data_IF_157252359044
#
_entry.id   IF_157252359044
#
_cell.length_a   1.000
_cell.length_b   1.000
_cell.length_c   1.000
_cell.angle_alpha   90.00
_cell.angle_beta   90.00
_cell.angle_gamma   90.00
#
_symmetry.space_group_name_H-M   'P 1'
#
loop_
_entity.id
_entity.type
_entity.pdbx_description
1 polymer ?
#
# COMPACT_ATOMS: atom_id res chain seq x y z
N UNK A 1 11.62 -23.11 18.81
CA UNK A 1 11.20 -21.84 19.21
C UNK A 1 12.06 -21.05 18.36
N UNK A 2 11.43 -20.04 17.32
CA UNK A 2 11.27 -19.63 16.56
C UNK A 2 11.15 -17.90 17.34
N UNK A 3 12.87 -17.91 16.62
CA UNK A 3 13.43 -16.22 17.21
C UNK A 3 12.51 -14.99 16.64
N UNK A 4 11.47 -14.77 17.55
CA UNK A 4 10.55 -13.12 17.22
C UNK A 4 11.84 -12.46 17.21
N UNK A 5 11.86 -12.23 15.61
CA UNK A 5 12.37 -10.89 15.71
C UNK A 5 11.10 -9.48 15.57
N UNK A 6 11.54 -8.98 16.68
CA UNK A 6 10.83 -8.35 16.86
C UNK A 6 11.14 -6.95 16.18
N UNK A 7 11.28 -6.38 14.85
CA UNK A 7 11.35 -5.61 13.98
C UNK A 7 10.35 -4.52 14.71
N UNK A 8 11.17 -3.47 14.66
CA UNK A 8 10.48 -2.23 15.43
C UNK A 8 9.28 -1.83 14.85
N UNK A 9 8.25 -1.69 15.35
CA UNK A 9 6.70 -1.46 15.33
C UNK A 9 6.77 0.44 15.15
N UNK A 10 7.65 0.97 15.16
CA UNK A 10 7.78 2.62 15.06
C UNK A 10 7.93 3.09 13.18
N UNK A 11 6.99 4.08 12.72
CA UNK A 11 6.96 4.39 11.62
C UNK A 11 8.15 5.45 11.83
N UNK A 12 9.51 4.84 11.53
CA UNK A 12 11.03 5.25 11.84
C UNK A 12 11.74 5.98 10.73
N UNK A 13 11.14 6.97 10.08
CA UNK A 13 12.02 7.18 8.63
C UNK A 13 11.44 7.66 7.64
N UNK A 14 11.97 8.32 6.92
CA UNK A 14 11.60 9.09 5.50
C UNK A 14 11.70 7.65 4.12
N UNK A 15 10.55 7.41 3.96
CA UNK A 15 10.33 6.27 2.92
C UNK A 15 9.97 6.86 0.93
N UNK A 16 10.29 5.97 0.21
CA UNK A 16 10.42 6.44 -0.78
C UNK A 16 9.44 6.70 -1.17
N UNK A 17 9.38 7.70 -2.18
CA UNK A 17 7.80 8.15 -2.92
C UNK A 17 6.71 7.51 -3.73
N UNK A 18 7.34 6.22 -4.06
CA UNK A 18 6.54 5.24 -5.22
C UNK A 18 5.13 5.16 -5.29
N UNK A 19 4.75 5.04 -4.16
CA UNK A 19 3.18 4.69 -3.63
C UNK A 19 2.15 6.07 -4.19
N UNK A 20 3.19 7.77 -3.44
CA UNK A 20 2.51 8.91 -4.20
C UNK A 20 2.58 9.26 -5.58
N UNK A 21 3.87 9.25 -6.18
CA UNK A 21 3.99 9.32 -7.65
C UNK A 21 2.68 7.55 -8.85
N UNK A 22 2.70 7.25 -7.71
CA UNK A 22 1.90 6.25 -8.80
C UNK A 22 0.14 6.81 -8.30
N UNK A 23 -0.12 7.07 -7.06
CA UNK A 23 -1.76 7.71 -7.29
C UNK A 23 -1.65 9.23 -7.95
N UNK A 24 -0.78 9.90 -8.10
CA UNK A 24 -0.21 11.08 -8.74
C UNK A 24 -0.78 10.83 -10.28
N UNK A 25 -0.11 9.75 -10.97
CA UNK A 25 0.22 9.35 -12.39
C UNK A 25 -1.92 9.00 -12.75
N UNK A 26 -1.71 8.29 -12.04
CA UNK A 26 -3.44 7.36 -12.15
C UNK A 26 -4.52 8.90 -11.52
N UNK A 27 -4.21 9.68 -10.80
CA UNK A 27 -5.30 11.06 -10.82
C UNK A 27 -5.19 11.96 -11.67
N UNK A 28 -3.70 11.73 -12.59
CA UNK A 28 -3.25 12.67 -13.67
C UNK A 28 -4.31 12.32 -15.23
N UNK A 29 -4.28 11.02 -14.89
CA UNK A 29 -4.89 10.16 -16.21
C UNK A 29 -6.00 11.23 -16.44
N UNK A 30 -6.76 10.81 -15.10
CA UNK A 30 -8.34 11.46 -15.14
C UNK A 30 -8.51 12.90 -15.05
N UNK A 31 -7.16 13.87 -14.92
CA UNK A 31 -7.66 15.18 -15.41
C UNK A 31 -7.45 15.72 -14.20
N UNK A 32 -6.84 15.23 -13.02
CA UNK A 32 -6.46 15.50 -11.41
C UNK A 32 -5.17 16.67 -11.67
N UNK A 33 -4.90 18.05 -11.40
CA UNK A 33 -3.68 18.28 -11.52
C UNK A 33 -2.91 17.90 -10.11
N UNK A 34 -1.48 17.90 -10.62
CA UNK A 34 -0.63 17.00 -9.53
C UNK A 34 -0.52 18.22 -8.41
N UNK A 35 -0.85 20.11 -8.26
CA UNK A 35 -0.64 20.78 -7.86
C UNK A 35 -1.58 20.49 -6.63
N UNK A 36 -2.96 20.18 -6.90
CA UNK A 36 -3.92 19.47 -5.89
C UNK A 36 -3.68 18.47 -4.53
N UNK A 37 -2.89 17.74 -5.53
CA UNK A 37 -2.07 16.52 -4.58
C UNK A 37 -1.26 16.65 -3.72
N UNK A 38 -0.60 17.83 -3.85
CA UNK A 38 0.86 17.93 -3.50
C UNK A 38 0.61 19.31 -2.54
N UNK A 39 -0.46 20.18 -2.55
CA UNK A 39 -1.02 21.34 -1.57
C UNK A 39 -0.87 21.31 -0.45
N UNK A 40 -0.15 22.22 0.72
CA UNK A 40 0.85 21.66 1.65
C UNK A 40 1.67 20.14 1.95
N UNK A 41 1.41 19.75 0.91
CA UNK A 41 2.54 18.80 1.42
C UNK A 41 4.24 18.82 1.69
N UNK A 42 4.21 20.26 0.85
CA UNK A 42 6.21 20.66 0.79
C UNK A 42 6.63 19.53 -0.21
N UNK A 43 5.97 18.20 -0.49
CA UNK A 43 6.77 17.88 -1.46
C UNK A 43 7.17 18.40 -2.68
N UNK A 44 8.29 18.76 -3.29
CA UNK A 44 8.84 18.97 -4.62
C UNK A 44 7.71 18.46 -5.90
N UNK A 45 7.04 18.95 -7.11
CA UNK A 45 6.55 18.38 -8.20
C UNK A 45 7.48 17.68 -8.75
N UNK A 46 8.89 17.87 -9.22
CA UNK A 46 9.94 16.69 -9.32
C UNK A 46 10.58 15.89 -8.23
N UNK A 47 9.89 15.63 -7.20
CA UNK A 47 10.17 14.78 -6.15
C UNK A 47 9.86 13.63 -6.40
N UNK A 48 8.28 12.76 -6.90
CA UNK A 48 8.13 11.89 -7.28
C UNK A 48 8.49 11.61 -8.26
N UNK A 49 8.76 11.78 -8.85
CA UNK A 49 9.59 10.99 -10.60
C UNK A 49 11.27 11.00 -9.84
N UNK A 50 11.47 11.09 -9.02
CA UNK A 50 12.43 10.94 -8.48
C UNK A 50 12.84 9.48 -7.52
N UNK A 51 13.61 8.58 -7.79
CA UNK A 51 13.45 7.42 -7.11
C UNK A 51 14.28 7.11 -5.86
N UNK A 52 15.17 8.24 -5.57
CA UNK A 52 15.52 8.25 -4.29
C UNK A 52 14.83 9.49 -3.25
N UNK A 53 13.59 9.82 -3.67
CA UNK A 53 13.08 10.90 -3.20
C UNK A 53 12.73 10.48 -1.81
N UNK A 54 12.56 11.15 -1.01
CA UNK A 54 11.76 10.38 0.43
C UNK A 54 11.27 11.23 1.12
N UNK A 55 10.37 10.67 1.39
CA UNK A 55 8.98 11.37 2.29
C UNK A 55 8.83 10.93 3.54
N UNK A 56 8.42 11.88 4.06
CA UNK A 56 8.49 11.30 6.27
C UNK A 56 6.59 11.18 5.89
N UNK A 57 5.95 10.66 7.48
CA UNK A 57 4.41 10.47 7.68
C UNK A 57 3.73 11.47 7.49
N UNK A 58 3.81 13.05 7.81
CA UNK A 58 3.15 14.16 7.69
C UNK A 58 3.05 14.39 6.74
N UNK A 59 4.13 14.69 5.49
CA UNK A 59 3.62 14.71 4.09
C UNK A 59 2.77 13.52 3.40
N UNK A 60 2.67 12.13 3.59
CA UNK A 60 2.00 11.42 3.32
C UNK A 60 0.24 11.49 3.81
N UNK A 61 0.10 11.90 5.07
CA UNK A 61 -0.80 12.24 5.56
C UNK A 61 -1.75 13.41 4.89
N UNK A 62 -0.92 14.35 5.15
CA UNK A 62 -1.61 15.98 4.24
C UNK A 62 -1.66 15.09 2.25
N UNK A 63 -1.05 14.53 1.67
CA UNK A 63 -1.31 13.93 0.23
C UNK A 63 -2.54 13.43 0.26
N UNK A 64 -2.65 11.88 1.50
CA UNK A 64 -3.70 11.43 1.38
C UNK A 64 -5.48 12.70 1.85
N UNK A 65 -5.26 13.00 2.33
CA UNK A 65 -5.92 14.41 2.92
C UNK A 65 -6.36 15.16 1.71
N UNK A 66 -5.71 15.50 1.12
CA UNK A 66 -5.50 16.33 -0.58
C UNK A 66 -6.39 15.06 -1.34
N UNK A 67 -6.21 13.55 -1.16
CA UNK A 67 -6.72 12.97 -2.27
C UNK A 67 -8.48 12.87 -1.99
N UNK A 68 -8.48 12.71 -0.70
CA UNK A 68 -10.18 12.62 -0.16
C UNK A 68 -11.07 13.81 -0.38
N UNK A 69 -9.93 15.20 -0.01
CA UNK A 69 -11.11 16.36 -0.59
C UNK A 69 -11.10 16.89 -2.19
N UNK A 70 -10.69 15.51 -3.20
CA UNK A 70 -11.17 15.17 -4.24
C UNK A 70 -13.05 14.67 -4.43
N UNK A 71 -13.14 14.37 -3.70
CA UNK A 71 -14.46 13.83 -3.34
C UNK A 71 -14.55 12.67 -4.38
N UNK A 72 -13.73 11.81 -4.92
CA UNK A 72 -14.35 11.20 -5.96
C UNK A 72 -14.71 9.65 -5.36
N UNK A 73 -15.62 9.37 -5.83
CA UNK A 73 -16.34 7.62 -5.28
C UNK A 73 -15.30 7.08 -5.33
N UNK A 74 -15.32 6.03 -4.14
CA UNK A 74 -14.51 4.34 -3.73
C UNK A 74 -12.87 4.57 -4.55
N UNK A 75 -12.47 5.84 -4.04
CA UNK A 75 -11.12 6.48 -4.38
C UNK A 75 -9.69 5.79 -4.18
N UNK A 76 -10.18 4.80 -3.45
CA UNK A 76 -8.94 4.15 -2.27
C UNK A 76 -8.98 2.30 -3.17
N UNK A 77 -10.59 2.34 -3.69
CA UNK A 77 -10.45 0.99 -4.50
C UNK A 77 -9.81 1.03 -6.10
N UNK A 78 -10.21 2.61 -6.25
CA UNK A 78 -9.74 2.67 -7.53
C UNK A 78 -8.07 2.95 -8.13
N UNK A 79 -7.56 3.34 -6.55
CA UNK A 79 -5.82 3.55 -6.51
C UNK A 79 -5.44 2.40 -6.34
N UNK A 80 -6.03 1.85 -5.64
CA UNK A 80 -5.39 0.09 -5.62
C UNK A 80 -5.19 -0.58 -6.57
N UNK A 81 -6.48 -0.63 -7.23
CA UNK A 81 -6.64 -1.40 -8.31
C UNK A 81 -6.15 -0.98 -9.34
N UNK A 82 -5.48 0.05 -9.69
CA UNK A 82 -4.90 0.47 -10.64
C UNK A 82 -2.92 0.05 -10.08
N UNK A 83 -2.90 -0.38 -9.51
CA UNK A 83 -1.05 -0.53 -8.96
C UNK A 83 -1.20 -1.82 -9.64
N UNK A 84 0.28 -1.67 -10.04
CA UNK A 84 0.75 -3.12 -11.08
C UNK A 84 2.24 -3.44 -10.16
N UNK A 85 2.51 -4.63 -10.38
CA UNK A 85 4.23 -4.86 -9.97
C UNK A 85 5.28 -3.97 -10.07
N UNK A 86 5.38 -3.56 -11.56
CA UNK A 86 6.03 -2.64 -12.17
C UNK A 86 6.10 -1.35 -11.56
N UNK A 87 4.84 -0.75 -11.03
CA UNK A 87 5.16 0.14 -10.39
C UNK A 87 6.06 -0.01 -8.90
N UNK A 88 6.42 -0.70 -8.68
CA UNK A 88 6.86 -1.23 -7.17
C UNK A 88 8.90 -1.46 -7.80
N UNK A 89 8.60 -1.60 -9.30
CA UNK A 89 10.10 -1.71 -9.47
C UNK A 89 10.43 -2.81 -9.13
N UNK A 90 11.61 -2.85 -8.47
CA UNK A 90 11.99 -4.40 -8.20
C UNK A 90 11.41 -5.12 -7.59
N UNK A 91 11.41 -4.25 -6.20
CA UNK A 91 10.25 -5.17 -5.36
C UNK A 91 9.00 -5.90 -5.98
N UNK A 92 8.40 -5.04 -6.88
CA UNK A 92 6.91 -5.80 -7.13
C UNK A 92 6.95 -6.59 -8.39
N UNK A 93 8.44 -6.48 -9.32
CA UNK A 93 8.41 -7.60 -10.11
C UNK A 93 9.21 -9.00 -9.04
N UNK A 94 10.04 -8.40 -8.21
CA UNK A 94 10.53 -10.14 -7.32
C UNK A 94 9.26 -10.58 -6.86
N UNK A 95 8.07 -10.08 -6.70
CA UNK A 95 7.25 -10.59 -6.02
C UNK A 95 6.28 -11.67 -7.13
N UNK A 96 6.53 -11.31 -8.49
CA UNK A 96 6.38 -12.03 -9.61
C UNK A 96 6.95 -13.11 -9.98
N UNK A 97 8.53 -13.09 -9.25
CA UNK A 97 8.93 -14.79 -9.39
C UNK A 97 9.14 -15.43 -8.15
N UNK A 98 8.29 -15.01 -7.23
CA UNK A 98 8.09 -15.93 -5.94
C UNK A 98 7.46 -17.63 -6.34
N UNK A 99 7.66 -18.72 -5.73
CA UNK A 99 7.28 -20.18 -6.24
C UNK A 99 6.05 -20.45 -6.23
N UNK A 100 5.00 -19.67 -5.29
CA UNK A 100 3.90 -20.25 -4.81
C UNK A 100 3.40 -18.50 -4.02
N UNK A 101 1.78 -18.61 -3.68
CA UNK A 101 0.79 -17.52 -3.21
C UNK A 101 1.48 -17.03 -1.44
N UNK A 102 1.89 -18.40 -0.98
CA UNK A 102 2.63 -18.31 0.16
C UNK A 102 4.18 -17.47 0.26
N UNK A 103 4.66 -18.36 -0.59
CA UNK A 103 6.51 -17.49 -0.34
C UNK A 103 6.11 -15.65 -1.35
N UNK A 104 5.25 -15.64 -1.98
CA UNK A 104 4.79 -14.59 -1.96
C UNK A 104 4.19 -12.92 -1.03
N UNK A 105 3.51 -13.88 -0.04
CA UNK A 105 2.55 -12.87 1.34
C UNK A 105 4.09 -12.88 2.29
N UNK A 106 4.64 -14.09 2.25
CA UNK A 106 6.32 -13.75 3.16
C UNK A 106 7.06 -12.89 3.04
N UNK A 107 6.96 -13.03 1.55
CA UNK A 107 8.30 -12.06 0.83
C UNK A 107 7.45 -10.69 0.97
N UNK A 108 6.49 -10.43 0.75
CA UNK A 108 5.47 -8.95 0.77
C UNK A 108 5.58 -8.66 2.44
N UNK A 109 5.62 -9.31 3.42
CA UNK A 109 5.82 -8.86 4.64
C UNK A 109 7.41 -8.73 5.39
N UNK A 110 8.26 -9.70 4.78
CA UNK A 110 9.52 -9.19 5.24
C UNK A 110 10.11 -7.94 4.26
N UNK A 111 9.71 -8.12 3.51
CA UNK A 111 10.50 -6.83 2.88
C UNK A 111 9.31 -5.42 2.71
N UNK A 112 8.35 -5.17 2.97
CA UNK A 112 7.34 -3.92 3.12
C UNK A 112 8.26 -3.09 3.28
N UNK A 113 9.08 -2.56 4.29
CA UNK A 113 9.89 -1.50 4.68
C UNK A 113 10.30 -0.89 3.25
N UNK A 114 10.71 -1.85 2.13
CA UNK A 114 10.98 -1.01 0.74
C UNK A 114 10.53 -0.33 0.21
N UNK A 115 9.12 -0.37 0.41
CA UNK A 115 8.06 0.11 -0.33
C UNK A 115 7.35 1.35 1.15
N UNK A 116 6.12 2.43 0.57
CA UNK A 116 6.01 3.35 0.95
C UNK A 116 4.45 2.52 2.27
N UNK A 117 5.43 2.47 3.26
CA UNK A 117 5.00 1.50 4.44
C UNK A 117 4.03 2.15 5.13
N UNK A 118 2.60 2.11 5.01
CA UNK A 118 1.76 2.88 5.61
C UNK A 118 0.93 1.92 6.71
N UNK A 119 1.39 0.73 7.00
CA UNK A 119 0.43 -0.49 7.40
C UNK A 119 1.68 -0.86 8.21
N UNK A 120 1.18 -1.66 9.22
CA UNK A 120 1.98 -3.18 9.11
C UNK A 120 0.90 -4.37 8.93
N UNK A 121 1.85 -5.48 8.42
CA UNK A 121 1.03 -6.40 7.93
C UNK A 121 1.60 -7.57 8.54
N UNK A 122 0.76 -8.80 9.17
CA UNK A 122 1.22 -9.87 9.01
C UNK A 122 0.03 -11.06 8.70
N UNK A 123 0.45 -12.30 8.45
CA UNK A 123 0.47 -13.13 7.59
C UNK A 123 -0.07 -14.11 8.68
N UNK A 124 -1.26 -14.91 9.20
CA UNK A 124 -1.51 -15.82 10.06
C UNK A 124 -2.27 -17.15 9.33
N UNK A 125 -1.68 -18.13 9.67
CA UNK A 125 -1.96 -19.56 8.96
C UNK A 125 -2.79 -20.45 9.88
N UNK A 126 -3.88 -20.62 9.76
CA UNK A 126 -4.65 -21.62 10.45
C UNK A 126 -4.89 -22.87 9.57
N UNK A 127 -3.87 -23.76 9.49
CA UNK A 127 -3.34 -25.14 9.01
C UNK A 127 -4.53 -26.00 9.20
N UNK A 128 -5.53 -25.88 10.43
CA UNK A 128 -6.99 -27.05 10.72
C UNK A 128 -7.59 -26.45 9.88
N UNK A 129 -7.96 -25.00 9.95
CA UNK A 129 -9.43 -24.49 9.02
C UNK A 129 -8.89 -24.22 7.71
N UNK A 130 -7.99 -25.03 7.47
CA UNK A 130 -7.22 -24.55 5.74
C UNK A 130 -7.47 -22.92 4.92
N UNK A 131 -7.23 -22.04 6.30
CA UNK A 131 -7.80 -20.87 5.82
C UNK A 131 -6.34 -20.28 6.45
N UNK A 132 -5.78 -18.97 5.75
CA UNK A 132 -4.84 -18.06 5.99
C UNK A 132 -5.37 -16.59 5.58
N UNK A 133 -5.26 -15.76 6.14
CA UNK A 133 -5.56 -14.04 6.86
C UNK A 133 -4.81 -13.44 6.84
N UNK A 134 -4.72 -12.44 6.05
CA UNK A 134 -3.62 -11.32 6.54
C UNK A 134 -4.29 -9.94 6.95
N UNK A 135 -3.51 -9.39 8.23
CA UNK A 135 -3.71 -8.30 8.38
C UNK A 135 -3.42 -7.12 8.78
N UNK A 136 -3.78 -6.13 8.55
CA UNK A 136 -3.14 -4.86 8.51
C UNK A 136 -3.56 -3.85 9.48
N UNK A 137 -2.64 -3.00 9.89
CA UNK A 137 -2.78 -2.65 11.24
C UNK A 137 -1.96 -1.08 10.56
N UNK A 138 -3.08 0.06 11.09
CA UNK A 138 -2.44 1.63 10.45
C UNK A 138 -1.51 1.67 11.29
N UNK A 139 -0.48 2.52 10.07
CA UNK A 139 0.48 3.36 11.12
C UNK A 139 0.32 5.16 10.35
N UNK A 140 -0.49 5.22 10.55
CA UNK A 140 -0.76 6.61 10.02
C UNK A 140 -1.47 7.08 11.30
N UNK A 141 -2.20 6.55 12.49
CA UNK A 141 -2.47 7.45 13.38
C UNK A 141 -3.12 8.61 12.94
N UNK A 142 -3.92 8.44 12.04
CA UNK A 142 -4.35 9.47 11.83
C UNK A 142 -6.09 8.85 11.17
N UNK A 143 -6.94 9.43 11.82
CA UNK A 143 -8.65 8.32 12.58
C UNK A 143 -9.20 8.96 11.15
N UNK A 144 -9.22 10.08 10.12
CA UNK A 144 -9.86 10.97 9.50
C UNK A 144 -9.15 9.98 7.96
N UNK A 145 -7.79 9.01 8.34
CA UNK A 145 -7.69 8.52 6.83
C UNK A 145 -7.66 6.60 7.41
N UNK A 146 -8.04 6.60 8.45
CA UNK A 146 -8.03 5.31 8.62
C UNK A 146 -8.49 4.17 7.88
N UNK A 147 -9.81 4.30 7.40
CA UNK A 147 -10.45 3.71 6.58
C UNK A 147 -9.83 3.80 5.00
N UNK A 148 -9.54 4.85 4.41
CA UNK A 148 -8.75 4.69 2.94
C UNK A 148 -7.88 4.16 3.34
N UNK A 149 -6.74 4.26 4.24
CA UNK A 149 -5.82 4.10 4.04
C UNK A 149 -5.73 2.39 3.99
N UNK A 150 -6.39 1.49 5.11
CA UNK A 150 -6.74 0.16 5.21
C UNK A 150 -6.92 -0.18 3.94
N UNK A 151 -8.67 0.23 3.39
CA UNK A 151 -9.30 -0.05 2.11
C UNK A 151 -7.93 -0.17 1.32
N UNK A 152 -7.00 1.21 0.71
CA UNK A 152 -6.19 1.44 -0.37
C UNK A 152 -5.18 -0.15 0.01
N UNK A 153 -4.99 -0.18 1.06
CA UNK A 153 -3.94 -1.29 1.12
C UNK A 153 -4.19 -2.75 0.87
N UNK A 154 -6.05 -3.44 1.30
CA UNK A 154 -6.42 -4.43 0.87
C UNK A 154 -6.39 -4.74 -0.40
N UNK A 155 -6.99 -3.74 -1.30
CA UNK A 155 -6.83 -3.25 -2.54
C UNK A 155 -5.54 -3.89 -3.48
N UNK A 156 -4.64 -2.89 -2.89
CA UNK A 156 -3.13 -3.26 -3.47
C UNK A 156 -2.66 -4.61 -3.38
N UNK A 157 -2.96 -4.80 -2.06
CA UNK A 157 -2.80 -6.57 -2.03
C UNK A 157 -3.35 -7.72 -2.81
N UNK A 158 -4.71 -7.48 -3.41
CA UNK A 158 -5.72 -8.32 -3.80
C UNK A 158 -5.21 -7.98 -5.33
N UNK A 159 -5.01 -6.67 -5.83
CA UNK A 159 -4.39 -6.51 -7.52
C UNK A 159 -2.84 -7.29 -7.52
N UNK A 160 -2.16 -6.86 -6.61
CA UNK A 160 -0.78 -8.02 -6.82
C UNK A 160 -0.94 -9.16 -7.07
N UNK A 161 -1.87 -9.96 -5.99
CA UNK A 161 -1.91 -11.19 -6.08
C UNK A 161 -2.58 -11.82 -6.55
N UNK A 162 -3.49 -11.17 -7.92
CA UNK A 162 -4.39 -11.32 -9.34
C UNK A 162 -3.52 -11.59 -10.51
N UNK A 163 -2.08 -10.42 -10.58
CA UNK A 163 -1.59 -10.41 -11.06
C UNK A 163 -0.23 -11.41 -11.06
N UNK A 164 0.00 -11.87 -9.82
CA UNK A 164 1.04 -13.29 -9.38
C UNK A 164 0.19 -14.15 -10.13
N UNK A 165 -1.26 -14.76 -9.74
CA UNK A 165 -1.63 -15.74 -10.12
C UNK A 165 -2.08 -15.57 -11.65
N UNK A 166 -2.16 -14.60 -12.15
CA UNK A 166 -3.22 -14.52 -13.70
C UNK A 166 -4.20 -14.83 -13.84
N UNK A 167 -5.09 -14.12 -12.69
CA UNK A 167 -6.61 -14.58 -12.03
C UNK A 167 -7.19 -13.15 -11.65
N UNK A 168 -7.67 -13.08 -13.05
CA UNK A 168 -8.92 -11.93 -12.17
C UNK A 168 -10.02 -11.71 -11.36
N UNK A 169 -10.27 -13.37 -11.17
CA UNK A 169 -11.57 -13.59 -10.77
C UNK A 169 -10.92 -14.14 -9.24
N UNK A 170 -9.68 -14.24 -8.93
CA UNK A 170 -9.34 -14.29 -7.47
C UNK A 170 -10.05 -13.39 -6.92
N UNK A 171 -10.47 -13.68 -5.30
CA UNK A 171 -11.14 -12.81 -4.52
C UNK A 171 -10.83 -12.86 -3.31
N UNK A 172 -10.58 -12.34 -2.13
CA UNK A 172 -10.66 -13.05 -0.47
C UNK A 172 -12.18 -13.44 -0.44
N UNK A 173 -12.51 -14.66 0.64
CA UNK A 173 -13.30 -15.07 1.14
C UNK A 173 -13.88 -14.26 1.71
N UNK A 174 -13.65 -13.44 2.78
CA UNK A 174 -13.76 -12.42 3.72
C UNK A 174 -13.07 -11.23 3.69
N UNK A 175 -13.80 -9.75 3.89
CA UNK A 175 -12.73 -8.78 4.60
C UNK A 175 -13.46 -8.54 5.76
N UNK A 176 -12.98 -8.19 6.79
CA UNK A 176 -13.09 -7.68 8.26
C UNK A 176 -12.79 -6.24 8.37
N UNK A 177 -13.41 -5.40 8.77
CA UNK A 177 -12.88 -4.05 9.54
C UNK A 177 -12.92 -3.65 10.44
N UNK A 178 -12.51 -3.00 11.33
CA UNK A 178 -12.57 -2.52 13.12
C UNK A 178 -11.65 -1.53 12.47
N UNK A 179 -12.32 -0.63 13.13
CA UNK A 179 -12.11 1.11 13.25
C UNK A 179 -12.63 1.58 14.96
N UNK A 180 -11.64 2.20 15.38
CA UNK A 180 -11.70 2.76 16.51
C UNK A 180 -12.98 4.16 16.88
#
# INVERSE_FOLDING_TARGET
>A
MVQKNSLSTNFTGQVFAHKLNFMSNTLSNRGIDLSCLLKGTGIKSNGLNDREYKINKEQIVIFYRNVLALEIPDVSLLLGASIRPKDYGLYGCTLLCCKDLRSLLEFSLQYHNLVTKTVNMSLHVEDELEQSCIRFEDLLFASDLAEFNIELQCVIVLSLVRDFLDRDDFAFDALRFSFD
#
